data_IF_126477128524
#
_entry.id   IF_126477128524
#
_cell.length_a   1.000
_cell.length_b   1.000
_cell.length_c   1.000
_cell.angle_alpha   90.00
_cell.angle_beta   90.00
_cell.angle_gamma   90.00
#
_symmetry.space_group_name_H-M   'P 1'
#
loop_
_entity.id
_entity.type
_entity.pdbx_description
1 polymer ?
#
# COMPACT_ATOMS: atom_id res chain seq x y z
N UNK A 1 32.12 21.28 -58.66
CA UNK A 1 33.30 20.05 -58.50
C UNK A 1 33.08 19.95 -57.01
N UNK A 2 32.66 18.49 -56.66
CA UNK A 2 32.27 17.68 -55.50
C UNK A 2 32.22 17.35 -54.76
N UNK A 3 32.00 16.70 -53.45
CA UNK A 3 31.25 15.40 -53.49
C UNK A 3 30.30 15.22 -51.99
N UNK A 4 29.29 14.52 -51.80
CA UNK A 4 28.91 13.53 -52.95
C UNK A 4 28.09 12.78 -51.97
N UNK A 5 27.03 11.62 -52.30
CA UNK A 5 25.91 10.77 -52.34
C UNK A 5 26.39 10.24 -50.72
N UNK A 6 25.35 10.15 -50.20
CA UNK A 6 23.98 9.27 -50.62
C UNK A 6 23.95 7.50 -50.76
N UNK A 7 23.07 6.90 -49.85
CA UNK A 7 23.21 5.83 -49.98
C UNK A 7 22.50 4.95 -48.83
N UNK A 8 21.03 4.84 -48.80
CA UNK A 8 20.18 3.60 -48.31
C UNK A 8 20.61 2.27 -48.42
N UNK A 9 20.85 1.66 -46.88
CA UNK A 9 20.90 0.22 -46.64
C UNK A 9 19.67 -0.28 -46.52
N UNK A 10 19.03 -1.20 -47.53
CA UNK A 10 18.17 -2.42 -47.15
C UNK A 10 18.77 -3.51 -46.54
N UNK A 11 17.76 -4.38 -45.53
CA UNK A 11 17.97 -5.05 -44.54
C UNK A 11 18.36 -6.77 -45.65
N UNK A 12 19.59 -7.22 -44.56
CA UNK A 12 20.02 -8.75 -45.26
C UNK A 12 18.80 -9.58 -44.88
N UNK A 13 17.98 -10.89 -45.80
CA UNK A 13 17.45 -11.93 -45.82
C UNK A 13 17.55 -12.92 -45.14
N UNK A 14 16.28 -13.85 -44.67
CA UNK A 14 16.78 -14.86 -44.30
C UNK A 14 17.02 -15.89 -44.61
N UNK A 15 17.73 -16.49 -43.63
CA UNK A 15 18.68 -17.95 -43.97
C UNK A 15 18.63 -19.07 -43.09
N UNK A 16 17.04 -19.36 -43.39
CA UNK A 16 16.68 -20.42 -42.48
C UNK A 16 18.00 -22.08 -42.59
N UNK A 17 18.39 -22.39 -41.38
CA UNK A 17 18.69 -23.84 -41.40
C UNK A 17 18.34 -24.71 -40.19
N UNK A 18 17.38 -25.58 -40.78
CA UNK A 18 17.11 -26.44 -39.58
C UNK A 18 17.52 -27.72 -38.81
N UNK A 19 17.36 -27.17 -37.52
CA UNK A 19 17.08 -28.48 -36.70
C UNK A 19 18.27 -29.43 -36.23
N UNK A 20 18.46 -29.73 -35.19
CA UNK A 20 18.43 -30.40 -34.02
C UNK A 20 17.65 -30.33 -32.63
N UNK A 21 17.19 -31.55 -32.53
CA UNK A 21 16.34 -31.66 -31.29
C UNK A 21 17.13 -31.90 -29.91
N UNK A 22 17.40 -31.33 -28.83
CA UNK A 22 17.68 -32.25 -27.97
C UNK A 22 16.66 -32.27 -26.50
N UNK A 23 15.59 -32.82 -26.61
CA UNK A 23 14.82 -33.07 -25.45
C UNK A 23 15.48 -33.15 -24.10
N UNK A 24 15.54 -31.99 -23.31
CA UNK A 24 15.26 -31.81 -21.72
C UNK A 24 14.31 -31.48 -21.15
N UNK A 25 13.74 -32.56 -20.68
CA UNK A 25 13.21 -32.90 -20.11
C UNK A 25 13.41 -32.35 -18.64
N UNK A 26 13.31 -31.08 -17.87
CA UNK A 26 13.21 -30.51 -16.68
C UNK A 26 12.52 -30.16 -15.99
N UNK A 27 11.70 -31.24 -15.16
CA UNK A 27 10.86 -30.59 -14.82
C UNK A 27 11.02 -29.78 -13.97
N UNK A 28 10.39 -28.81 -13.94
CA UNK A 28 11.36 -27.53 -12.66
C UNK A 28 10.19 -28.30 -11.28
N UNK A 29 10.91 -28.63 -10.10
CA UNK A 29 10.58 -29.01 -9.19
C UNK A 29 9.41 -27.85 -9.17
N UNK A 30 7.91 -27.83 -8.63
CA UNK A 30 7.05 -27.12 -8.06
C UNK A 30 7.97 -26.53 -6.80
N UNK A 31 8.00 -25.08 -6.64
CA UNK A 31 8.50 -24.87 -5.07
C UNK A 31 7.22 -24.91 -4.05
N UNK A 32 7.46 -25.88 -3.64
CA UNK A 32 6.86 -26.12 -2.69
C UNK A 32 6.44 -25.10 -1.09
N UNK A 33 6.41 -23.75 -1.81
CA UNK A 33 6.17 -22.85 -0.52
C UNK A 33 4.61 -23.44 0.30
N UNK A 34 5.47 -23.88 1.51
CA UNK A 34 4.44 -23.95 2.25
C UNK A 34 4.26 -22.00 3.05
N UNK A 35 3.47 -21.68 2.76
CA UNK A 35 2.94 -20.83 2.95
C UNK A 35 1.67 -21.40 3.68
N UNK A 36 1.35 -21.02 5.38
CA UNK A 36 0.30 -21.05 5.85
C UNK A 36 0.44 -21.40 6.97
N UNK A 37 0.62 -20.24 7.32
CA UNK A 37 0.92 -19.95 9.08
C UNK A 37 0.76 -18.20 9.64
N UNK A 38 2.10 -18.10 8.89
CA UNK A 38 2.51 -16.75 9.47
C UNK A 38 1.82 -15.38 8.70
N UNK A 39 1.01 -15.42 7.62
CA UNK A 39 0.81 -14.25 7.06
C UNK A 39 -0.94 -14.25 7.20
N UNK A 40 -2.07 -15.63 8.08
CA UNK A 40 -2.97 -15.21 8.13
C UNK A 40 -3.02 -14.94 10.05
N UNK A 41 -2.03 -14.91 10.44
CA UNK A 41 -1.54 -14.30 11.95
C UNK A 41 -1.83 -12.65 12.27
N UNK A 42 -0.13 -12.45 10.95
CA UNK A 42 -0.07 -11.27 10.35
C UNK A 42 -1.46 -10.29 10.48
N UNK A 43 -2.36 -10.48 8.98
CA UNK A 43 -3.67 -10.28 8.72
C UNK A 43 -4.91 -10.38 10.43
N UNK A 44 -4.69 -10.98 10.90
CA UNK A 44 -5.27 -10.80 12.29
C UNK A 44 -5.07 -10.33 13.25
N UNK A 45 -3.47 -10.02 13.35
CA UNK A 45 -2.79 -9.00 13.98
C UNK A 45 -3.13 -7.43 13.83
N UNK A 46 -2.77 -7.24 12.42
CA UNK A 46 -3.35 -5.93 11.84
C UNK A 46 -4.79 -5.54 12.19
N UNK A 47 -5.46 -6.39 11.99
CA UNK A 47 -7.09 -6.21 12.08
C UNK A 47 -7.27 -5.96 13.03
N UNK A 48 -6.79 -6.58 14.76
CA UNK A 48 -6.96 -6.56 16.03
C UNK A 48 -6.85 -4.85 16.15
N UNK A 49 -5.43 -4.78 15.79
CA UNK A 49 -4.71 -3.52 16.35
C UNK A 49 -5.48 -2.58 15.49
N UNK A 50 -5.75 -2.55 14.12
CA UNK A 50 -6.94 -1.48 13.77
C UNK A 50 -7.88 -1.58 14.62
N UNK A 51 -8.64 -2.04 14.45
CA UNK A 51 -10.16 -1.85 15.39
C UNK A 51 -9.87 -1.19 16.78
N UNK A 52 -8.93 -2.00 17.40
CA UNK A 52 -8.62 -1.36 18.59
C UNK A 52 -8.41 0.17 18.65
N UNK A 53 -7.20 0.45 17.99
CA UNK A 53 -6.81 1.82 17.63
C UNK A 53 -8.12 2.98 17.08
N UNK A 54 -8.92 2.41 15.96
CA UNK A 54 -9.99 2.72 15.25
C UNK A 54 -11.09 3.43 16.89
N UNK A 55 -11.22 2.47 17.37
CA UNK A 55 -12.36 2.32 18.44
C UNK A 55 -11.40 3.62 19.34
N UNK A 56 -10.53 3.43 20.08
CA UNK A 56 -9.92 4.81 20.86
C UNK A 56 -9.50 5.74 20.09
N UNK A 57 -9.48 5.96 18.86
CA UNK A 57 -9.76 7.59 18.01
C UNK A 57 -10.80 8.25 18.04
N UNK A 58 -11.88 7.16 17.80
CA UNK A 58 -13.22 7.61 17.69
C UNK A 58 -13.85 8.52 19.09
N UNK A 59 -13.34 6.87 20.53
CA UNK A 59 -13.64 7.65 21.79
C UNK A 59 -12.95 8.67 22.41
N UNK A 60 -11.60 9.44 21.70
CA UNK A 60 -11.20 10.83 21.66
C UNK A 60 -11.74 11.77 21.21
N UNK A 61 -11.58 11.30 19.77
CA UNK A 61 -12.53 12.28 18.71
C UNK A 61 -13.53 13.19 19.79
N UNK A 62 -14.40 12.13 20.06
CA UNK A 62 -15.83 12.76 20.39
C UNK A 62 -15.79 13.58 21.67
N UNK A 63 -14.31 13.28 22.42
CA UNK A 63 -14.41 14.44 23.42
C UNK A 63 -13.18 15.06 23.53
N UNK A 64 -12.56 15.57 21.83
CA UNK A 64 -11.79 16.75 21.94
C UNK A 64 -12.42 18.15 21.16
N UNK A 65 -12.13 19.16 21.56
CA UNK A 65 -12.47 19.98 20.75
C UNK A 65 -11.35 21.07 20.50
N UNK A 66 -11.35 22.01 19.41
CA UNK A 66 -10.38 22.43 18.98
C UNK A 66 -10.26 23.36 17.75
N UNK A 67 -9.07 23.81 17.35
CA UNK A 67 -9.28 23.87 15.55
C UNK A 67 -9.97 23.44 14.70
N UNK A 68 -10.95 23.80 13.97
CA UNK A 68 -11.51 22.80 12.76
C UNK A 68 -10.87 22.38 11.72
N UNK A 69 -9.93 22.83 11.13
CA UNK A 69 -9.21 22.42 10.08
C UNK A 69 -8.33 20.84 11.00
N UNK A 70 -7.74 21.06 11.59
CA UNK A 70 -7.06 20.37 12.44
C UNK A 70 -8.37 19.23 12.73
N UNK A 71 -9.35 18.97 13.25
CA UNK A 71 -10.25 18.30 13.47
C UNK A 71 -11.33 17.74 12.17
N UNK A 72 -11.16 18.11 11.40
CA UNK A 72 -11.54 17.83 9.66
C UNK A 72 -10.25 16.93 9.19
N UNK A 73 -8.85 17.26 9.41
CA UNK A 73 -8.20 16.17 8.84
C UNK A 73 -8.15 14.91 9.75
N UNK A 74 -8.35 15.16 11.01
CA UNK A 74 -8.52 13.89 12.15
C UNK A 74 -9.42 13.20 11.87
N UNK A 75 -11.04 13.72 11.32
CA UNK A 75 -12.27 13.22 11.51
C UNK A 75 -11.74 12.38 9.39
N UNK A 76 -10.99 13.51 8.52
CA UNK A 76 -10.67 12.41 7.19
C UNK A 76 -9.80 11.20 7.77
N UNK A 77 -8.93 11.13 8.31
CA UNK A 77 -8.64 10.19 8.28
C UNK A 77 -8.89 8.97 9.12
N UNK A 78 -9.78 9.44 10.27
CA UNK A 78 -10.86 7.97 10.51
C UNK A 78 -12.13 7.54 9.51
N UNK A 79 -12.57 8.38 8.82
CA UNK A 79 -13.23 7.67 7.57
C UNK A 79 -12.42 6.90 6.81
N UNK A 80 -11.36 7.29 6.37
CA UNK A 80 -10.43 6.70 5.62
C UNK A 80 -9.94 4.99 5.91
N UNK A 81 -9.81 5.45 7.65
CA UNK A 81 -9.45 3.70 8.21
C UNK A 81 -10.67 3.10 7.49
N UNK A 82 -12.16 3.27 7.90
CA UNK A 82 -13.21 2.19 7.90
C UNK A 82 -13.79 2.13 6.63
N UNK A 83 -13.08 3.05 5.11
CA UNK A 83 -13.64 2.77 4.13
C UNK A 83 -12.40 1.42 3.64
N UNK A 84 -11.43 1.69 4.32
CA UNK A 84 -10.05 1.00 3.96
C UNK A 84 -10.46 -0.66 4.57
N UNK A 85 -10.79 -0.69 5.63
CA UNK A 85 -11.29 -2.00 6.76
C UNK A 85 -12.57 -2.96 5.77
N UNK A 86 -13.75 -1.97 4.68
CA UNK A 86 -14.61 -2.31 4.60
C UNK A 86 -14.39 -3.24 3.36
N UNK A 87 -13.21 -2.68 2.99
CA UNK A 87 -12.43 -3.43 1.90
C UNK A 87 -11.46 -4.46 2.11
N UNK A 88 -10.89 -4.71 3.45
CA UNK A 88 -9.70 -5.44 3.39
C UNK A 88 -7.96 -5.15 3.39
N UNK A 89 -8.01 -3.58 2.95
CA UNK A 89 -7.37 -3.19 2.82
C UNK A 89 -6.15 -2.77 4.16
N UNK A 90 -5.95 -3.68 5.07
CA UNK A 90 -5.47 -4.20 6.46
C UNK A 90 -4.35 -2.95 6.61
N UNK A 91 -3.10 -2.95 5.86
CA UNK A 91 -2.42 -1.92 5.80
C UNK A 91 -2.60 -0.50 6.11
N UNK A 92 -3.26 -0.17 4.26
CA UNK A 92 -3.62 1.10 4.45
C UNK A 92 -5.11 1.96 5.94
N UNK A 93 -5.64 1.00 6.33
CA UNK A 93 -6.53 1.06 7.22
C UNK A 93 -6.01 1.12 8.41
N UNK A 94 -4.73 0.69 8.72
CA UNK A 94 -4.10 0.56 9.69
C UNK A 94 -3.08 2.13 9.99
N UNK A 95 -2.75 2.64 8.65
CA UNK A 95 -1.76 3.54 8.63
C UNK A 95 -3.00 4.62 8.92
N UNK A 96 -3.59 4.61 8.21
CA UNK A 96 -5.05 6.15 8.41
C UNK A 96 -5.23 6.20 9.75
N UNK A 97 -5.43 5.22 10.69
CA UNK A 97 -5.74 5.35 11.84
C UNK A 97 -4.66 6.05 12.83
N UNK A 98 -3.60 5.18 13.22
CA UNK A 98 -2.59 5.93 13.47
C UNK A 98 -2.22 7.41 13.01
N UNK A 99 -2.26 7.74 11.16
CA UNK A 99 -1.99 8.93 10.92
C UNK A 99 -3.35 9.73 11.98
N UNK A 100 -4.59 9.83 11.92
CA UNK A 100 -5.37 9.94 12.82
C UNK A 100 -5.23 10.84 14.52
N UNK A 101 -4.41 9.44 15.16
CA UNK A 101 -4.41 9.24 16.39
C UNK A 101 -2.94 10.10 16.52
N UNK A 102 -1.92 10.45 15.26
CA UNK A 102 -0.96 11.20 15.51
C UNK A 102 -0.80 12.71 15.63
N UNK A 103 -2.19 12.90 14.86
CA UNK A 103 -2.58 14.32 14.70
C UNK A 103 -3.59 14.72 15.86
N UNK A 104 -3.89 14.34 16.67
CA UNK A 104 -4.64 14.21 18.04
C UNK A 104 -3.83 14.57 18.96
N UNK A 105 -2.66 13.84 19.48
CA UNK A 105 -2.04 13.30 20.61
C UNK A 105 -0.98 14.88 20.21
N UNK A 106 -0.77 14.98 19.02
CA UNK A 106 0.26 16.11 18.51
C UNK A 106 -0.43 17.87 18.56
N UNK A 107 -1.86 17.73 18.34
CA UNK A 107 -2.97 18.38 18.77
C UNK A 107 -2.96 19.11 19.77
N UNK A 108 -3.24 18.15 21.23
CA UNK A 108 -3.56 18.33 22.46
C UNK A 108 -2.10 18.90 23.09
N UNK A 109 -0.95 18.06 22.70
CA UNK A 109 0.61 18.52 23.28
C UNK A 109 0.67 20.01 22.71
N UNK A 110 -0.06 20.20 21.51
CA UNK A 110 0.69 22.06 20.91
C UNK A 110 -0.62 22.65 21.91
N UNK A 111 -1.54 22.36 22.50
CA UNK A 111 -3.04 23.35 22.36
C UNK A 111 -3.45 23.49 21.57
N UNK A 112 -3.32 23.52 20.48
CA UNK A 112 -5.00 23.23 18.95
C UNK A 112 -5.73 22.86 19.42
N UNK A 113 -5.75 21.56 19.97
CA UNK A 113 -7.04 20.85 20.82
C UNK A 113 -6.96 20.82 22.53
N UNK A 114 -8.05 20.37 22.89
CA UNK A 114 -8.24 20.19 24.12
C UNK A 114 -9.40 19.36 23.88
N UNK A 115 -9.28 18.81 25.60
CA UNK A 115 -10.42 17.87 25.95
C UNK A 115 -11.71 18.67 26.06
N UNK A 116 -12.98 18.31 25.86
CA UNK A 116 -14.53 18.88 26.21
C UNK A 116 -14.05 18.57 27.83
N UNK A 117 -14.89 19.74 28.19
CA UNK A 117 -14.99 19.52 30.37
C UNK A 117 -16.07 18.76 30.18
#
# INVERSE_FOLDING_TARGET
MPAGCGAEIKPPEDKGCQVRRRAEARASPAPCFSQNSSEGKLEADLLSETVKWQKKAQDLYDNISGEDEFLENVSAYIRDCQYFLDRGDLIRAFEAIIWAWAWMEIGLHKGLLRQKA
#
